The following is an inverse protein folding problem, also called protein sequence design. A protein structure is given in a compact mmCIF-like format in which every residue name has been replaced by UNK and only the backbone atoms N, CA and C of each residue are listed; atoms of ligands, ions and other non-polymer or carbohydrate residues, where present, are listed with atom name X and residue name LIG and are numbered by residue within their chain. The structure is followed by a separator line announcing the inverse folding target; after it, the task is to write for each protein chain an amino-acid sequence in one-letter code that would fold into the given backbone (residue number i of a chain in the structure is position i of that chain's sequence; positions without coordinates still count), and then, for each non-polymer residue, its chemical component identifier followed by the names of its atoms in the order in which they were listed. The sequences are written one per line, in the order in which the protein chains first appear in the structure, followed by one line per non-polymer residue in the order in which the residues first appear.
data_IF_644369429353
#
_entry.id   IF_644369429353
#
_cell.length_a   1.000
_cell.length_b   1.000
_cell.length_c   1.000
_cell.angle_alpha   90.00
_cell.angle_beta   90.00
_cell.angle_gamma   90.00
#
_symmetry.space_group_name_H-M   'P 1'
#
loop_
_entity.id
_entity.type
_entity.pdbx_description
1 polymer ?
#
# COMPACT_ATOMS: atom_id res chain seq x y z
N UNK A 1 53.98 8.44 19.44
CA UNK A 1 52.76 8.90 18.57
C UNK A 1 51.86 7.60 18.73
N UNK A 2 50.58 7.87 19.56
CA UNK A 2 49.06 6.78 18.99
C UNK A 2 48.10 7.55 19.49
N UNK A 3 47.64 7.83 18.58
CA UNK A 3 46.18 8.24 18.27
C UNK A 3 45.02 7.19 18.04
N UNK A 4 44.33 7.09 19.00
CA UNK A 4 43.62 5.73 19.48
C UNK A 4 42.58 6.68 18.50
N UNK A 5 42.21 6.31 17.20
CA UNK A 5 40.77 7.11 16.62
C UNK A 5 39.28 5.83 16.90
N UNK A 6 38.77 6.13 18.07
CA UNK A 6 37.60 5.68 18.51
C UNK A 6 36.48 5.37 17.10
N UNK A 7 36.38 5.04 16.33
CA UNK A 7 34.95 4.91 15.51
C UNK A 7 34.21 4.50 16.61
N UNK A 8 33.13 5.56 16.62
CA UNK A 8 31.79 5.55 16.52
C UNK A 8 31.09 5.08 15.98
N UNK A 9 30.48 3.99 15.36
CA UNK A 9 29.36 3.56 14.31
C UNK A 9 28.24 4.14 14.98
N UNK A 10 27.47 4.78 14.32
CA UNK A 10 26.28 5.49 14.53
C UNK A 10 25.38 4.90 13.93
N UNK A 11 24.34 3.71 14.67
CA UNK A 11 23.12 2.77 14.26
C UNK A 11 22.14 3.82 13.73
N UNK A 12 22.03 4.47 12.95
CA UNK A 12 20.77 5.20 12.16
C UNK A 12 19.38 4.22 11.98
N UNK A 13 19.19 3.79 13.01
CA UNK A 13 17.80 2.66 13.06
C UNK A 13 16.50 3.22 11.54
N UNK A 14 16.47 3.37 10.87
CA UNK A 14 15.33 3.27 9.73
C UNK A 14 14.19 2.68 10.19
N UNK A 15 13.65 3.33 11.34
CA UNK A 15 11.52 3.28 11.20
C UNK A 15 11.34 2.88 9.54
N UNK A 16 11.19 1.94 9.36
CA UNK A 16 10.45 1.48 8.61
C UNK A 16 9.52 2.00 8.78
N UNK A 17 8.39 2.53 8.35
CA UNK A 17 6.95 2.91 8.61
C UNK A 17 6.11 1.59 8.43
N UNK A 18 5.47 0.74 9.36
CA UNK A 18 4.54 -0.07 8.98
C UNK A 18 3.52 0.10 8.47
N UNK A 19 3.81 -0.95 6.93
CA UNK A 19 3.21 -1.25 5.86
C UNK A 19 2.10 -1.69 6.06
N UNK A 20 0.77 -1.00 6.29
CA UNK A 20 -0.65 -1.25 6.68
C UNK A 20 -0.71 -2.00 5.64
N UNK A 21 -1.07 -3.55 5.82
CA UNK A 21 -1.43 -4.41 4.97
C UNK A 21 -2.25 -4.15 3.70
N UNK A 22 -2.11 -3.75 2.40
CA UNK A 22 -2.87 -3.34 0.99
C UNK A 22 -2.98 -4.74 0.82
N UNK A 23 -4.20 -5.29 0.73
CA UNK A 23 -4.78 -6.12 -0.44
C UNK A 23 -5.89 -5.94 -1.10
N UNK A 24 -5.74 -6.12 -2.72
CA UNK A 24 -6.62 -5.87 -3.53
C UNK A 24 -7.02 -7.07 -4.18
N UNK A 25 -8.04 -7.64 -4.36
CA UNK A 25 -8.49 -8.79 -4.96
C UNK A 25 -9.78 -8.92 -5.72
N UNK A 26 -10.43 -9.46 -6.78
CA UNK A 26 -11.49 -9.82 -7.76
C UNK A 26 -11.79 -10.63 -7.14
N UNK A 27 -13.38 -11.11 -6.71
CA UNK A 27 -13.84 -12.41 -6.11
C UNK A 27 -12.80 -12.97 -5.18
N UNK A 28 -12.82 -14.26 -4.65
CA UNK A 28 -12.22 -14.99 -3.88
C UNK A 28 -11.13 -15.52 -3.44
N UNK A 29 -10.55 -15.89 -5.19
CA UNK A 29 -9.22 -16.32 -5.37
C UNK A 29 -7.93 -14.98 -5.51
N UNK A 30 -6.77 -15.24 -4.80
CA UNK A 30 -5.17 -15.07 -4.70
C UNK A 30 -5.22 -13.33 -4.73
N UNK A 31 -5.70 -12.80 -3.03
CA UNK A 31 -4.80 -11.22 -2.73
C UNK A 31 -4.01 -10.86 -3.33
N UNK A 32 -3.47 -9.84 -4.18
CA UNK A 32 -2.45 -8.95 -4.47
C UNK A 32 -2.18 -8.45 -3.34
N UNK A 33 -0.78 -8.44 -2.44
CA UNK A 33 -0.34 -7.95 -0.94
C UNK A 33 0.10 -6.50 -1.42
N UNK A 34 0.51 -6.09 -2.50
CA UNK A 34 1.30 -4.93 -2.27
C UNK A 34 0.35 -4.15 -3.57
N UNK A 35 -1.13 -3.93 -3.41
CA UNK A 35 -2.13 -3.22 -4.10
C UNK A 35 -3.36 -2.80 -2.78
N UNK A 36 -3.37 -1.53 -3.45
CA UNK A 36 -5.14 -0.82 -2.45
C UNK A 36 -6.04 -0.73 -3.56
N UNK A 37 -7.71 -0.30 -3.17
CA UNK A 37 -8.24 0.15 -3.94
C UNK A 37 -8.72 1.48 -4.41
N UNK A 38 -8.43 2.23 -5.10
CA UNK A 38 -8.11 3.70 -5.77
C UNK A 38 -8.84 4.21 -5.27
N UNK A 39 -10.33 4.12 -5.68
CA UNK A 39 -11.71 5.00 -4.93
C UNK A 39 -12.16 4.74 -4.29
N UNK A 40 -11.27 3.82 -3.35
CA UNK A 40 -11.90 2.40 -2.17
C UNK A 40 -13.05 2.06 -2.63
N UNK A 41 -14.35 2.21 -1.71
CA UNK A 41 -15.26 1.62 -1.77
C UNK A 41 -15.75 1.60 -3.57
N UNK A 42 -16.10 2.53 -3.82
CA UNK A 42 -16.63 2.62 -5.36
C UNK A 42 -15.57 1.39 -6.45
N UNK A 43 -14.76 1.37 -6.15
CA UNK A 43 -13.25 0.10 -7.09
C UNK A 43 -13.47 -0.96 -6.51
N UNK A 44 -13.58 -0.79 -5.27
CA UNK A 44 -14.04 -2.51 -4.58
C UNK A 44 -15.34 -3.15 -5.81
N UNK A 45 -16.64 -2.22 -5.17
CA UNK A 45 -17.95 -2.44 -5.65
C UNK A 45 -17.98 -2.80 -7.09
N UNK A 46 -17.21 -1.65 -7.70
CA UNK A 46 -17.48 -1.78 -9.50
C UNK A 46 -16.53 -3.29 -9.86
N UNK A 47 -15.49 -3.52 -9.22
CA UNK A 47 -14.60 -4.74 -9.94
C UNK A 47 -15.16 -6.22 -9.05
N UNK A 48 -15.78 -6.14 -7.78
CA UNK A 48 -16.57 -7.27 -7.46
C UNK A 48 -18.19 -7.09 -7.38
N UNK A 49 -18.62 -6.94 -8.58
CA UNK A 49 -20.22 -6.90 -8.59
C UNK A 49 -20.98 -6.16 -7.77
N UNK A 50 -20.60 -5.33 -6.84
CA UNK A 50 -21.61 -4.27 -5.49
C UNK A 50 -21.65 -5.40 -4.64
N UNK A 51 -20.66 -6.51 -4.10
CA UNK A 51 -20.43 -7.22 -3.19
C UNK A 51 -20.66 -6.35 -2.08
N UNK A 52 -21.35 -7.17 -1.23
CA UNK A 52 -21.21 -6.24 0.52
C UNK A 52 -19.92 -6.88 1.16
N UNK A 53 -18.99 -7.52 1.00
CA UNK A 53 -17.71 -7.85 1.32
C UNK A 53 -16.78 -6.29 1.42
N UNK A 54 -16.93 -5.46 -0.06
CA UNK A 54 -16.21 -4.42 0.09
C UNK A 54 -16.77 -3.21 1.41
N UNK A 55 -17.43 -3.53 2.15
CA UNK A 55 -17.73 -2.68 3.24
C UNK A 55 -17.12 -2.70 4.37
N UNK A 56 -16.09 -4.19 4.67
CA UNK A 56 -14.95 -4.47 5.46
C UNK A 56 -13.18 -4.29 4.82
N UNK A 57 -13.25 -3.69 3.80
CA UNK A 57 -12.04 -3.28 3.19
C UNK A 57 -11.91 -1.78 3.16
N UNK A 58 -11.85 -1.42 4.04
CA UNK A 58 -11.85 0.10 4.32
C UNK A 58 -10.44 0.44 4.82
N UNK A 59 -9.51 -0.73 5.21
CA UNK A 59 -8.31 -0.92 5.19
C UNK A 59 -7.48 -0.95 4.21
N UNK A 60 -7.89 -1.15 2.97
CA UNK A 60 -7.23 -1.41 1.69
C UNK A 60 -7.57 -0.60 0.58
N UNK A 61 -8.21 0.78 0.80
CA UNK A 61 -8.42 1.94 0.34
C UNK A 61 -7.30 2.14 -0.23
N UNK A 62 -6.79 3.09 -0.65
CA UNK A 62 -5.85 3.64 -1.17
C UNK A 62 -5.62 5.13 -0.58
N UNK A 63 -6.27 5.61 -0.09
CA UNK A 63 -6.70 7.05 0.77
C UNK A 63 -6.41 6.83 2.68
N UNK A 64 -6.13 5.07 2.61
CA UNK A 64 -5.87 4.60 3.89
C UNK A 64 -4.50 3.86 4.39
N UNK A 65 -3.91 3.38 2.53
CA UNK A 65 -2.59 3.20 2.45
C UNK A 65 -1.87 4.04 1.61
N UNK A 66 -0.19 3.82 2.70
CA UNK A 66 0.68 4.90 1.97
C UNK A 66 1.44 4.00 0.91
N UNK A 67 1.90 5.00 0.27
CA UNK A 67 3.15 4.48 -0.48
C UNK A 67 4.41 3.86 -0.57
N UNK A 68 4.76 2.77 -0.41
CA UNK A 68 6.53 2.46 0.09
C UNK A 68 7.13 3.51 0.36
N UNK A 69 7.93 3.43 1.42
CA UNK A 69 9.19 4.28 2.05
C UNK A 69 8.19 5.92 1.77
N UNK A 70 7.10 5.88 1.55
CA UNK A 70 6.78 7.50 1.89
C UNK A 70 5.59 7.99 2.93
N UNK A 71 5.35 9.09 3.23
CA UNK A 71 3.90 9.52 3.86
C UNK A 71 2.75 10.15 3.29
N UNK A 72 3.28 9.26 1.98
CA UNK A 72 1.94 9.88 0.67
C UNK A 72 1.74 9.30 0.93
N UNK A 73 -0.46 9.22 0.70
CA UNK A 73 -1.58 8.05 0.69
C UNK A 73 -1.24 7.56 -0.89
N UNK A 74 -1.47 6.53 -1.57
CA UNK A 74 -1.12 6.12 -2.45
C UNK A 74 -2.37 6.75 -3.58
N UNK A 75 -3.71 7.14 -3.02
CA UNK A 75 -4.79 8.20 -3.59
C UNK A 75 -4.24 9.39 -4.00
N UNK A 76 -3.20 10.13 -3.83
CA UNK A 76 -2.55 11.19 -3.83
C UNK A 76 -1.63 11.04 -5.58
N UNK A 77 -1.62 9.99 -5.69
CA UNK A 77 -0.95 9.89 -7.26
C UNK A 77 -1.77 8.14 -8.54
N UNK A 78 -2.53 8.01 -7.51
CA UNK A 78 -3.35 6.58 -8.79
C UNK A 78 -4.48 7.41 -8.44
N UNK A 79 -5.32 6.96 -9.57
CA UNK A 79 -6.80 7.55 -9.84
C UNK A 79 -7.64 6.36 -10.59
N UNK A 80 -7.00 5.30 -10.47
CA UNK A 80 -7.30 4.09 -11.33
C UNK A 80 -7.61 2.70 -10.04
N UNK A 81 -8.68 2.05 -10.72
CA UNK A 81 -9.59 0.96 -9.93
C UNK A 81 -8.40 0.03 -8.94
N UNK A 82 -7.63 -0.42 -9.39
CA UNK A 82 -6.66 -1.21 -8.38
C UNK A 82 -4.91 -0.66 -8.30
N UNK A 83 -4.10 -0.19 -7.60
CA UNK A 83 -3.46 0.70 -7.35
C UNK A 83 -1.96 -0.11 -7.12
N UNK A 84 -0.74 0.23 -7.49
CA UNK A 84 0.26 -0.68 -6.22
C UNK A 84 0.61 0.18 -5.58
N UNK A 85 1.14 -0.43 -4.73
CA UNK A 85 1.62 0.81 -3.49
C UNK A 85 2.94 1.08 -3.44
N UNK A 86 4.30 0.45 -4.17
CA UNK A 86 5.30 0.45 -3.81
C UNK A 86 5.63 1.48 -4.94
N UNK A 87 5.10 1.53 -6.26
CA UNK A 87 4.95 2.36 -7.40
C UNK A 87 4.08 3.82 -6.97
N UNK A 88 2.92 3.18 -6.46
CA UNK A 88 2.06 4.70 -6.68
C UNK A 88 1.23 4.58 -7.87
N UNK A 89 1.45 3.68 -8.86
CA UNK A 89 0.44 3.87 -10.21
C UNK A 89 -0.63 3.05 -10.62
N UNK A 90 -1.82 3.45 -11.43
CA UNK A 90 -2.73 2.53 -11.80
C UNK A 90 -2.11 0.86 -12.29
N UNK A 91 -2.70 0.13 -11.97
CA UNK A 91 -2.88 -1.39 -12.31
C UNK A 91 -3.87 -1.88 -13.08
N UNK A 92 -3.63 -3.08 -13.68
CA UNK A 92 -4.94 -3.83 -13.64
C UNK A 92 -5.62 -4.66 -12.61
N UNK A 93 -6.49 -4.72 -11.98
CA UNK A 93 -6.79 -5.05 -10.60
C UNK A 93 -7.05 -6.65 -10.93
N UNK A 94 -6.23 -7.74 -9.53
CA UNK A 94 -6.12 -8.90 -9.31
C UNK A 94 -7.18 -9.77 -9.58
N UNK A 95 -7.12 -10.98 -10.42
CA UNK A 95 -8.60 -11.83 -10.63
C UNK A 95 -7.73 -13.25 -10.20
#
# INVERSE_FOLDING_TARGET
MKYLVAVTAVLSAIATPVVLASECKIGYNNPRTNCCWGKGMKSCMAQNHDSPWCAGNSANFCYNVMKEGTNTPVSATCDADCCDTVTGWGIGCPK
#
